data_IF_468021074303
#
_entry.id   IF_468021074303
#
_cell.length_a   1.000
_cell.length_b   1.000
_cell.length_c   1.000
_cell.angle_alpha   90.00
_cell.angle_beta   90.00
_cell.angle_gamma   90.00
#
_symmetry.space_group_name_H-M   'P 1'
#
loop_
_entity.id
_entity.type
_entity.pdbx_description
1 polymer ?
#
# COMPACT_ATOMS: atom_id res chain seq x y z
N UNK A 1 -0.08 -12.87 5.47
CA UNK A 1 0.47 -11.74 6.47
C UNK A 1 0.98 -10.57 5.24
N UNK A 2 -0.07 -9.63 5.79
CA UNK A 2 0.26 -8.50 5.07
C UNK A 2 1.54 -7.59 5.91
N UNK A 3 2.65 -7.25 4.95
CA UNK A 3 3.98 -6.33 5.79
C UNK A 3 3.07 -4.80 5.04
N UNK A 4 3.01 -4.85 6.35
CA UNK A 4 2.47 -3.14 7.20
C UNK A 4 4.14 -2.56 7.28
N UNK A 5 4.25 -2.33 6.75
CA UNK A 5 5.46 -1.49 7.16
C UNK A 5 5.59 -0.30 7.79
N UNK A 6 4.20 0.70 8.05
CA UNK A 6 3.28 1.00 8.58
C UNK A 6 2.99 0.54 9.95
N UNK A 7 2.76 -0.26 10.33
CA UNK A 7 1.57 -0.20 11.34
C UNK A 7 2.71 -0.31 13.06
N UNK A 8 3.88 -1.09 12.58
CA UNK A 8 5.00 -1.03 13.70
C UNK A 8 5.06 -0.03 14.27
N UNK A 9 5.40 0.98 13.35
CA UNK A 9 5.84 2.85 13.41
C UNK A 9 4.39 3.38 13.99
N UNK A 10 3.72 3.57 13.01
CA UNK A 10 2.60 4.43 13.35
C UNK A 10 1.62 4.48 14.95
N UNK A 11 1.74 2.95 15.62
CA UNK A 11 0.85 2.61 16.65
C UNK A 11 2.10 2.90 17.88
N UNK A 12 3.42 3.06 17.69
CA UNK A 12 4.37 3.03 18.50
C UNK A 12 4.78 5.15 19.23
N UNK A 13 4.19 5.54 18.34
CA UNK A 13 4.15 7.39 18.78
C UNK A 13 2.93 7.19 19.78
N UNK A 14 3.27 8.47 20.87
CA UNK A 14 2.15 9.00 21.56
C UNK A 14 1.55 10.48 21.33
N UNK A 15 0.67 11.01 20.67
CA UNK A 15 -0.64 10.36 20.71
C UNK A 15 -0.49 8.83 19.04
N UNK A 16 -0.93 8.49 18.81
CA UNK A 16 -0.97 7.17 17.39
C UNK A 16 -1.25 8.00 16.07
N UNK A 17 -0.11 7.56 15.63
CA UNK A 17 -0.20 8.38 14.14
C UNK A 17 -1.26 7.85 12.96
N UNK A 18 -2.05 9.14 12.62
CA UNK A 18 -3.20 9.23 11.40
C UNK A 18 -2.34 8.72 10.23
N UNK A 19 -2.71 8.03 9.40
CA UNK A 19 -1.83 7.04 8.77
C UNK A 19 -2.54 6.29 7.16
N UNK A 20 -2.05 6.16 6.03
CA UNK A 20 -2.79 5.95 5.36
C UNK A 20 -2.73 4.46 4.83
N UNK A 21 -2.94 3.49 5.48
CA UNK A 21 -2.48 1.87 4.90
C UNK A 21 -2.93 1.66 3.94
N UNK A 22 -2.12 1.14 2.82
CA UNK A 22 -1.88 0.55 1.60
C UNK A 22 -1.92 -1.25 1.75
N UNK A 23 -2.35 -1.62 0.74
CA UNK A 23 -2.11 -3.18 0.78
C UNK A 23 -1.02 -3.59 -0.11
N UNK A 24 0.11 -3.49 0.59
CA UNK A 24 1.19 -3.80 0.12
C UNK A 24 1.36 -5.18 -0.78
N UNK A 25 0.96 -5.95 -0.13
CA UNK A 25 1.01 -7.69 -1.07
C UNK A 25 -0.01 -7.65 -2.19
N UNK A 26 -1.15 -6.88 -2.43
CA UNK A 26 -1.76 -6.86 -3.62
C UNK A 26 -1.34 -5.78 -4.29
N UNK A 27 -0.10 -4.94 -3.97
CA UNK A 27 0.37 -3.74 -5.02
C UNK A 27 1.73 -4.88 -5.05
N UNK A 28 2.35 -5.66 -4.29
CA UNK A 28 3.38 -6.36 -4.79
C UNK A 28 3.55 -7.61 -6.06
N UNK A 29 2.63 -8.36 -5.26
CA UNK A 29 1.52 -9.77 -6.59
C UNK A 29 1.52 -8.58 -8.05
N UNK A 30 0.89 -7.69 -8.10
CA UNK A 30 0.67 -6.84 -9.09
C UNK A 30 1.30 -6.52 -9.77
N UNK A 31 2.65 -5.84 -9.14
CA UNK A 31 3.61 -5.35 -9.69
C UNK A 31 4.47 -6.40 -10.35
N UNK A 32 4.86 -7.72 -9.77
CA UNK A 32 5.57 -8.93 -10.12
C UNK A 32 5.07 -9.62 -10.87
N UNK A 33 3.73 -9.87 -11.31
CA UNK A 33 2.66 -10.10 -12.27
C UNK A 33 2.71 -9.28 -13.59
N UNK A 34 3.29 -8.31 -13.33
CA UNK A 34 3.00 -7.22 -14.82
C UNK A 34 4.03 -7.73 -15.15
N UNK A 35 5.27 -7.67 -14.32
CA UNK A 35 6.31 -7.43 -14.84
C UNK A 35 6.90 -8.76 -15.50
N UNK A 36 6.28 -10.26 -15.12
CA UNK A 36 6.23 -11.21 -15.74
C UNK A 36 5.73 -11.66 -16.88
N UNK A 37 4.48 -10.92 -17.05
CA UNK A 37 3.86 -10.83 -18.30
C UNK A 37 4.64 -9.86 -19.22
N UNK A 38 5.06 -8.98 -18.81
CA UNK A 38 5.74 -7.96 -19.69
C UNK A 38 6.94 -8.56 -20.39
N UNK A 39 7.65 -9.01 -19.51
CA UNK A 39 8.99 -9.75 -20.09
C UNK A 39 8.52 -11.19 -20.73
N UNK A 40 7.26 -12.05 -20.63
CA UNK A 40 6.72 -13.42 -22.14
C UNK A 40 6.34 -12.61 -22.80
N UNK A 41 5.59 -11.31 -23.02
CA UNK A 41 4.94 -10.89 -24.33
C UNK A 41 5.49 -9.08 -24.17
N UNK A 42 6.43 -9.35 -25.21
CA UNK A 42 7.06 -7.94 -25.31
C UNK A 42 6.18 -6.47 -25.97
N UNK A 43 5.23 -6.88 -26.41
CA UNK A 43 4.10 -5.91 -26.83
C UNK A 43 3.26 -5.64 -25.87
N UNK A 44 2.94 -6.45 -24.99
CA UNK A 44 2.09 -6.21 -23.56
C UNK A 44 2.29 -4.96 -23.24
N UNK A 45 1.20 -4.50 -22.56
CA UNK A 45 0.97 -2.99 -22.28
C UNK A 45 0.20 -2.81 -21.20
N UNK A 46 0.38 -2.70 -19.93
CA UNK A 46 -0.43 -2.32 -19.08
C UNK A 46 -0.41 -1.11 -18.86
N UNK A 47 -1.93 -0.05 -18.46
CA UNK A 47 -2.38 0.68 -18.19
C UNK A 47 -1.68 1.42 -16.78
N UNK A 48 -2.59 2.04 -16.04
CA UNK A 48 -2.67 2.08 -14.58
C UNK A 48 -3.77 1.28 -13.88
N UNK A 49 -3.07 0.73 -13.00
CA UNK A 49 -3.75 -0.55 -12.17
C UNK A 49 -4.30 0.00 -10.64
N UNK A 50 -4.96 1.01 -9.88
CA UNK A 50 -5.18 1.74 -9.23
C UNK A 50 -5.18 0.50 -7.69
N UNK A 51 -4.49 0.29 -6.36
CA UNK A 51 -4.63 0.07 -5.22
C UNK A 51 -5.27 0.51 -4.88
N UNK A 52 -6.42 0.05 -3.91
CA UNK A 52 -6.84 0.60 -2.51
C UNK A 52 -6.14 0.64 -1.32
N UNK A 53 -6.60 1.96 -1.09
CA UNK A 53 -5.86 1.96 0.57
C UNK A 53 -7.26 2.50 1.45
N UNK A 54 -6.80 2.40 2.91
CA UNK A 54 -7.71 2.54 3.91
C UNK A 54 -6.83 3.73 4.99
N UNK A 55 -7.67 4.68 5.29
CA UNK A 55 -6.96 5.49 5.95
C UNK A 55 -7.62 4.81 7.77
N UNK A 56 -6.68 5.06 8.48
CA UNK A 56 -6.53 4.69 9.54
C UNK A 56 -6.46 6.40 10.64
N UNK A 57 -7.39 6.20 11.40
CA UNK A 57 -7.24 7.21 12.56
C UNK A 57 -6.44 6.83 13.48
N UNK A 58 -5.18 7.78 14.07
CA UNK A 58 -4.67 7.80 14.72
C UNK A 58 -4.79 9.46 15.44
N UNK A 59 -4.75 9.17 16.85
CA UNK A 59 -5.20 10.99 17.84
C UNK A 59 -4.35 11.95 17.28
N UNK A 60 -3.48 11.63 16.49
CA UNK A 60 -2.35 12.72 15.95
C UNK A 60 -2.93 13.80 14.95
N UNK A 61 -4.46 13.86 14.38
CA UNK A 61 -4.80 15.01 13.87
C UNK A 61 -6.32 15.06 14.53
N UNK A 62 -6.22 16.47 14.62
CA UNK A 62 -7.56 16.99 15.21
C UNK A 62 -8.98 17.78 14.28
N UNK A 63 -9.86 17.68 14.62
CA UNK A 63 -11.07 18.23 13.69
C UNK A 63 -11.16 19.80 14.42
N UNK A 64 -10.85 20.37 12.89
CA UNK A 64 -10.80 22.04 13.70
C UNK A 64 -12.51 22.11 13.67
#
# INVERSE_FOLDING_TARGET
MTVLISSTYSNICSPPLTTISVDVNTMAEACVTTMLHKISTPDFKLGRKIINCTLISGGSVKKL
#
